data_IF_404702314349
#
_entry.id   IF_404702314349
#
_cell.length_a   1.000
_cell.length_b   1.000
_cell.length_c   1.000
_cell.angle_alpha   90.00
_cell.angle_beta   90.00
_cell.angle_gamma   90.00
#
_symmetry.space_group_name_H-M   'P 1'
#
loop_
_entity.id
_entity.type
_entity.pdbx_description
1 polymer ?
#
# COMPACT_ATOMS: atom_id res chain seq x y z
N UNK A 1 65.54 9.53 15.93
CA UNK A 1 66.36 10.54 15.60
C UNK A 1 65.44 11.72 15.12
N UNK A 2 65.65 13.05 15.63
CA UNK A 2 65.75 14.47 15.74
C UNK A 2 65.19 14.84 14.65
N UNK A 3 64.73 15.89 14.54
CA UNK A 3 64.65 17.31 15.47
C UNK A 3 63.53 18.04 15.79
N UNK A 4 63.11 18.77 16.51
CA UNK A 4 62.42 20.29 16.57
C UNK A 4 62.85 21.58 16.13
N UNK A 5 62.07 21.84 15.59
CA UNK A 5 62.61 24.05 15.52
C UNK A 5 61.40 24.33 15.80
N UNK A 6 61.55 24.83 16.59
CA UNK A 6 60.56 26.08 17.19
C UNK A 6 60.74 27.58 16.65
N UNK A 7 60.17 28.49 15.88
CA UNK A 7 60.53 30.20 16.21
C UNK A 7 59.03 30.72 15.95
N UNK A 8 59.37 31.16 17.43
CA UNK A 8 58.07 32.77 17.57
C UNK A 8 59.13 33.93 16.85
N UNK A 9 57.89 34.50 16.91
CA UNK A 9 58.74 35.97 16.52
C UNK A 9 57.32 36.91 16.33
N UNK A 10 57.56 37.63 17.55
CA UNK A 10 57.01 39.06 18.10
C UNK A 10 56.64 39.80 17.37
N UNK A 11 55.71 40.96 17.05
CA UNK A 11 55.74 41.77 16.14
C UNK A 11 54.68 42.63 16.81
N UNK A 12 54.89 44.05 16.97
CA UNK A 12 54.28 44.65 17.66
C UNK A 12 53.24 45.69 16.85
N UNK A 13 51.91 45.61 17.91
CA UNK A 13 50.84 46.48 17.33
C UNK A 13 50.93 47.73 17.16
N UNK A 14 49.93 48.10 16.06
CA UNK A 14 49.45 49.44 15.93
C UNK A 14 47.91 49.61 15.90
N UNK A 15 47.65 50.54 17.01
CA UNK A 15 46.02 50.57 17.07
C UNK A 15 45.83 51.13 16.52
N UNK A 16 44.39 50.81 15.71
CA UNK A 16 43.73 51.80 14.89
C UNK A 16 42.56 51.36 15.42
N UNK A 17 41.57 51.51 15.91
CA UNK A 17 39.92 51.59 16.22
C UNK A 17 39.01 51.85 14.98
N UNK A 18 38.85 50.18 14.49
CA UNK A 18 38.07 50.16 13.11
C UNK A 18 36.44 50.89 14.31
N UNK A 19 35.93 51.70 13.48
CA UNK A 19 34.93 52.33 13.61
C UNK A 19 33.36 50.81 13.07
N UNK A 20 32.75 50.32 14.60
CA UNK A 20 31.75 49.27 14.61
C UNK A 20 30.78 50.29 13.36
N UNK A 21 31.01 49.84 12.57
CA UNK A 21 29.79 49.90 11.79
C UNK A 21 28.53 48.66 11.93
N UNK A 22 27.39 48.62 12.90
CA UNK A 22 26.54 48.10 13.17
C UNK A 22 26.28 47.59 11.81
N UNK A 23 25.94 46.23 11.32
CA UNK A 23 25.53 45.82 10.09
C UNK A 23 24.23 45.25 10.73
N UNK A 24 23.19 46.36 10.55
CA UNK A 24 21.79 45.50 11.32
C UNK A 24 21.47 44.54 10.07
N UNK A 25 21.74 43.45 10.85
CA UNK A 25 21.25 42.26 10.67
C UNK A 25 19.69 42.73 10.25
N UNK A 26 19.06 42.74 8.94
CA UNK A 26 18.25 43.00 8.67
C UNK A 26 17.39 41.48 8.58
N UNK A 27 17.12 41.17 9.27
CA UNK A 27 15.94 39.83 10.10
C UNK A 27 14.80 40.10 8.30
N UNK A 28 15.39 39.47 7.86
CA UNK A 28 14.32 39.13 6.72
C UNK A 28 12.66 38.60 7.19
N UNK A 29 12.13 39.38 7.60
CA UNK A 29 10.93 39.25 8.60
C UNK A 29 10.48 38.18 7.21
N UNK A 30 10.12 36.77 7.52
CA UNK A 30 9.37 36.09 6.69
C UNK A 30 7.99 36.33 6.32
N UNK A 31 7.71 36.85 4.82
CA UNK A 31 6.58 37.61 4.49
C UNK A 31 5.33 36.29 4.69
N UNK A 32 4.28 36.88 5.34
CA UNK A 32 3.45 35.55 5.37
C UNK A 32 3.12 34.58 4.03
N UNK A 33 2.95 33.51 4.10
CA UNK A 33 2.89 33.11 2.73
C UNK A 33 1.86 33.65 1.59
N UNK A 34 1.99 33.43 0.27
CA UNK A 34 0.65 33.95 -1.06
C UNK A 34 0.10 33.46 -1.29
N UNK A 35 -0.84 32.82 -1.93
CA UNK A 35 -1.29 32.10 -2.93
C UNK A 35 -0.63 31.85 -4.25
N UNK A 36 -0.20 32.69 -4.85
CA UNK A 36 1.20 32.66 -6.13
C UNK A 36 2.02 31.84 -5.55
N UNK A 37 2.52 31.66 -4.60
CA UNK A 37 3.79 30.94 -3.55
C UNK A 37 3.26 30.16 -3.58
N UNK A 38 1.64 29.48 -2.87
CA UNK A 38 1.11 28.30 -2.89
C UNK A 38 1.07 27.60 -3.71
N UNK A 39 0.84 28.31 -5.77
CA UNK A 39 0.62 27.66 -6.98
C UNK A 39 2.01 27.47 -7.12
N UNK A 40 2.83 27.94 -7.16
CA UNK A 40 4.43 27.97 -7.66
C UNK A 40 4.94 26.69 -7.28
N UNK A 41 4.99 26.51 -5.72
CA UNK A 41 5.21 25.67 -4.82
C UNK A 41 4.71 23.98 -5.36
N UNK A 42 2.96 23.92 -5.84
CA UNK A 42 2.36 23.07 -6.03
C UNK A 42 3.01 22.51 -7.52
N UNK A 43 2.99 24.07 -8.55
CA UNK A 43 3.51 23.11 -9.82
C UNK A 43 4.73 22.93 -9.82
N UNK A 44 6.20 22.76 -8.78
CA UNK A 44 6.97 22.25 -8.85
C UNK A 44 7.17 20.98 -8.43
N UNK A 45 6.56 20.85 -7.21
CA UNK A 45 6.03 19.39 -6.59
C UNK A 45 5.57 18.50 -7.41
N UNK A 46 4.94 18.45 -8.31
CA UNK A 46 4.10 18.04 -9.26
C UNK A 46 5.15 17.35 -10.48
N UNK A 47 6.20 18.97 -10.72
CA UNK A 47 6.91 18.42 -11.61
C UNK A 47 8.58 17.55 -11.11
N UNK A 48 8.69 17.60 -10.43
CA UNK A 48 9.36 16.76 -9.51
C UNK A 48 9.35 15.93 -8.95
N UNK A 49 8.45 15.46 -8.96
CA UNK A 49 7.07 14.09 -8.43
C UNK A 49 7.43 13.33 -9.58
N UNK A 50 7.05 14.17 -10.70
CA UNK A 50 6.67 13.53 -11.65
C UNK A 50 7.92 12.67 -12.44
N UNK A 51 8.80 13.64 -12.72
CA UNK A 51 9.97 13.60 -13.13
C UNK A 51 10.96 12.29 -12.52
N UNK A 52 10.41 12.02 -11.16
CA UNK A 52 10.97 11.48 -10.61
C UNK A 52 10.58 9.40 -10.31
N UNK A 53 8.90 9.72 -10.68
CA UNK A 53 8.93 8.91 -10.82
C UNK A 53 8.91 8.30 -11.95
N UNK A 54 9.34 8.69 -13.24
CA UNK A 54 9.62 7.69 -14.41
C UNK A 54 10.73 6.84 -14.09
N UNK A 55 11.81 7.30 -13.28
CA UNK A 55 12.96 6.28 -12.83
C UNK A 55 12.93 5.50 -12.21
N UNK A 56 11.91 5.72 -10.78
CA UNK A 56 11.49 5.08 -9.76
C UNK A 56 10.52 3.64 -10.59
N UNK A 57 9.56 4.23 -11.09
CA UNK A 57 9.29 2.95 -12.11
C UNK A 57 9.78 2.16 -12.87
N UNK A 58 10.77 2.30 -13.63
CA UNK A 58 11.82 1.57 -14.07
C UNK A 58 12.27 0.63 -13.58
N UNK A 59 12.89 1.54 -12.08
CA UNK A 59 13.08 0.75 -10.97
C UNK A 59 12.94 -0.61 -10.44
N UNK A 60 11.34 -0.33 -10.31
CA UNK A 60 10.24 -0.63 -9.24
C UNK A 60 10.04 -2.41 -10.30
N UNK A 61 9.87 -1.34 -12.06
CA UNK A 61 9.96 -2.95 -12.77
C UNK A 61 11.10 -3.90 -13.39
N UNK A 62 12.12 -3.28 -13.16
CA UNK A 62 13.36 -3.92 -13.02
C UNK A 62 13.44 -5.25 -11.91
N UNK A 63 13.04 -4.48 -10.81
CA UNK A 63 13.02 -5.34 -9.58
C UNK A 63 11.99 -6.30 -9.13
N UNK A 64 10.87 -6.05 -9.81
CA UNK A 64 9.16 -7.08 -9.42
C UNK A 64 9.92 -8.15 -10.65
N UNK A 65 10.77 -8.12 -11.86
CA UNK A 65 10.40 -8.51 -12.87
C UNK A 65 11.97 -9.70 -12.58
N UNK A 66 12.91 -8.79 -11.75
CA UNK A 66 13.75 -9.41 -11.68
C UNK A 66 14.76 -9.45 -10.23
N UNK A 67 14.19 -10.28 -9.44
CA UNK A 67 14.17 -10.09 -8.01
C UNK A 67 15.54 -10.52 -7.73
N UNK A 68 16.67 -9.76 -7.72
CA UNK A 68 17.71 -10.16 -7.23
C UNK A 68 18.89 -8.98 -6.28
N UNK A 69 19.80 -9.24 -5.60
CA UNK A 69 20.06 -8.55 -4.52
C UNK A 69 20.79 -7.14 -5.39
N UNK A 70 21.28 -7.19 -6.44
CA UNK A 70 21.58 -6.21 -7.39
C UNK A 70 20.25 -4.94 -7.36
N UNK A 71 19.10 -5.70 -7.73
CA UNK A 71 17.66 -4.72 -7.87
C UNK A 71 17.02 -4.75 -6.88
N UNK A 72 17.41 -5.38 -5.66
CA UNK A 72 16.84 -4.83 -4.36
C UNK A 72 17.95 -3.86 -3.62
N UNK A 73 18.92 -4.06 -3.97
CA UNK A 73 19.56 -2.79 -3.74
C UNK A 73 19.13 -1.27 -4.09
N UNK A 74 19.24 -1.09 -5.80
CA UNK A 74 18.65 -0.08 -6.62
C UNK A 74 17.00 -0.23 -5.71
N UNK A 75 16.04 -0.57 -5.41
CA UNK A 75 14.52 -0.65 -5.44
C UNK A 75 14.71 -0.11 -4.19
N UNK A 76 15.90 -0.16 -2.93
CA UNK A 76 16.00 0.38 -1.91
C UNK A 76 16.16 1.46 -1.76
N UNK A 77 16.73 2.26 -2.53
CA UNK A 77 17.60 3.54 -2.41
C UNK A 77 16.51 4.82 -3.14
N UNK A 78 15.63 3.97 -4.61
CA UNK A 78 15.23 4.75 -5.04
C UNK A 78 13.92 4.65 -4.35
N UNK A 79 13.69 3.55 -3.55
CA UNK A 79 12.17 4.24 -2.12
C UNK A 79 13.35 5.30 -0.81
N UNK A 80 14.03 5.11 -0.57
CA UNK A 80 14.78 5.73 0.07
C UNK A 80 14.35 7.12 -0.48
N UNK A 81 14.89 7.80 -1.46
CA UNK A 81 15.15 9.14 -2.77
C UNK A 81 13.63 9.55 -2.25
N UNK A 82 12.71 8.41 -2.54
CA UNK A 82 11.22 9.23 -2.70
C UNK A 82 10.49 8.92 -1.73
N UNK A 83 10.61 8.72 -0.65
CA UNK A 83 10.16 8.54 0.62
C UNK A 83 10.52 10.62 1.26
N UNK A 84 12.04 10.60 1.25
CA UNK A 84 12.56 12.03 1.62
C UNK A 84 11.94 12.90 0.80
N UNK A 85 12.03 12.91 -0.61
CA UNK A 85 11.30 13.77 -1.39
C UNK A 85 9.84 13.79 -0.52
N UNK A 86 8.77 12.58 -0.38
CA UNK A 86 7.69 13.18 -0.41
C UNK A 86 7.55 13.88 1.27
N UNK A 87 8.04 13.14 2.00
CA UNK A 87 8.21 13.83 3.32
C UNK A 87 8.50 15.16 3.32
N UNK A 88 9.68 15.70 2.25
CA UNK A 88 9.96 17.05 2.35
C UNK A 88 8.73 17.81 1.57
N UNK A 89 7.92 17.43 0.93
CA UNK A 89 6.91 18.17 0.40
C UNK A 89 5.87 18.18 1.56
N UNK A 90 5.43 17.40 1.80
CA UNK A 90 4.46 16.87 3.03
C UNK A 90 4.21 18.05 3.88
N UNK A 91 5.56 18.14 4.36
CA UNK A 91 6.33 19.33 5.54
C UNK A 91 6.37 20.67 4.78
N UNK A 92 6.88 21.28 3.68
CA UNK A 92 7.09 22.22 3.21
C UNK A 92 5.51 22.92 2.60
N UNK A 93 4.42 21.75 2.68
CA UNK A 93 3.25 22.26 2.09
C UNK A 93 2.38 22.64 3.33
N UNK A 94 2.88 22.68 4.65
CA UNK A 94 2.16 22.54 5.97
C UNK A 94 2.10 24.45 5.75
N UNK A 95 2.96 25.35 5.45
CA UNK A 95 2.83 26.77 5.52
C UNK A 95 1.46 27.30 4.77
N UNK A 96 1.23 26.62 3.79
CA UNK A 96 0.33 26.81 2.60
C UNK A 96 -1.14 26.85 3.53
N UNK A 97 -1.69 25.44 4.31
CA UNK A 97 -2.31 24.61 4.64
C UNK A 97 -4.18 25.85 4.81
N UNK A 98 -3.28 26.74 5.81
CA UNK A 98 -4.22 27.95 6.47
C UNK A 98 -4.54 29.19 5.47
N UNK A 99 -4.25 29.47 4.27
CA UNK A 99 -4.27 30.09 3.39
C UNK A 99 -5.56 30.35 2.80
N UNK A 100 -6.00 31.62 2.67
CA UNK A 100 -7.27 31.82 2.34
C UNK A 100 -7.14 32.49 1.03
N UNK A 101 -8.24 32.03 0.17
CA UNK A 101 -8.01 32.31 -1.37
C UNK A 101 -8.02 31.34 -2.40
N UNK A 102 -6.96 30.20 -1.52
CA UNK A 102 -6.78 28.75 -2.41
C UNK A 102 -7.22 29.08 -3.30
N UNK A 103 -7.15 27.97 -5.18
CA UNK A 103 -8.01 27.15 -5.88
C UNK A 103 -8.37 25.88 -5.37
N UNK A 104 -9.86 25.29 -5.35
CA UNK A 104 -9.85 24.55 -5.18
C UNK A 104 -8.62 22.98 -5.69
N UNK A 105 -7.84 23.38 -6.62
CA UNK A 105 -7.35 22.39 -7.35
C UNK A 105 -5.82 21.90 -6.62
N UNK A 106 -5.06 23.95 -6.38
CA UNK A 106 -4.32 24.10 -5.78
C UNK A 106 -4.30 23.52 -4.03
N UNK A 107 -5.85 23.75 -3.42
CA UNK A 107 -6.13 23.32 -2.06
C UNK A 107 -5.82 22.00 -2.21
N UNK A 108 -6.72 21.11 -3.04
CA UNK A 108 -6.35 19.48 -3.13
C UNK A 108 -5.35 19.21 -3.24
N UNK A 109 -4.17 19.28 -3.91
CA UNK A 109 -2.75 19.14 -4.37
C UNK A 109 -2.18 19.40 -3.16
N UNK A 110 -1.79 20.37 -2.13
CA UNK A 110 -1.87 20.84 -1.10
C UNK A 110 -2.16 19.42 -0.14
N UNK A 111 -3.32 18.96 0.09
CA UNK A 111 -3.99 18.15 0.59
C UNK A 111 -3.38 16.62 0.60
N UNK A 112 -3.18 16.34 -1.09
CA UNK A 112 -2.32 14.82 -1.56
C UNK A 112 -1.30 15.13 -0.91
N UNK A 113 -0.32 16.28 -1.48
CA UNK A 113 0.88 16.33 -0.91
C UNK A 113 1.13 15.90 0.78
N UNK A 114 0.19 16.61 1.10
CA UNK A 114 0.09 15.80 2.87
C UNK A 114 -0.07 14.57 3.77
N UNK A 115 -1.21 13.80 2.85
CA UNK A 115 -1.64 12.84 2.92
C UNK A 115 -1.59 11.22 2.24
N UNK A 116 -1.15 11.96 1.10
CA UNK A 116 -0.97 11.08 0.32
C UNK A 116 0.44 9.85 0.08
N UNK A 117 1.16 10.08 1.26
CA UNK A 117 2.41 9.17 1.42
C UNK A 117 1.80 7.95 2.16
N UNK A 118 2.26 6.45 1.26
CA UNK A 118 1.83 5.49 1.86
C UNK A 118 2.53 5.28 2.94
N UNK A 119 3.60 4.97 2.94
CA UNK A 119 4.70 4.81 4.69
C UNK A 119 5.59 5.90 4.81
N UNK A 120 5.31 6.69 5.35
CA UNK A 120 6.38 8.04 5.87
C UNK A 120 7.07 7.84 6.33
N UNK A 121 8.63 8.23 6.10
CA UNK A 121 9.58 7.91 7.54
C UNK A 121 9.61 9.28 8.24
N UNK A 122 10.14 9.50 9.50
CA UNK A 122 10.50 10.46 10.20
C UNK A 122 12.04 11.29 9.54
N UNK A 123 11.67 12.07 10.14
CA UNK A 123 13.03 13.27 9.10
C UNK A 123 14.15 12.87 10.25
N UNK A 124 14.51 12.16 11.16
CA UNK A 124 15.65 11.28 11.93
C UNK A 124 16.67 10.69 10.25
N UNK A 125 18.34 11.18 10.91
CA UNK A 125 18.90 10.57 9.58
C UNK A 125 18.97 9.00 9.44
N UNK A 126 18.52 8.43 8.20
CA UNK A 126 18.75 7.35 8.05
C UNK A 126 17.31 6.43 8.33
N UNK A 127 16.03 7.16 8.69
CA UNK A 127 14.70 6.28 8.90
C UNK A 127 14.11 6.36 7.63
N UNK A 128 14.45 7.14 6.55
CA UNK A 128 13.59 6.60 5.30
C UNK A 128 14.61 5.39 4.51
N UNK A 129 15.79 5.37 4.83
CA UNK A 129 16.83 4.32 4.54
C UNK A 129 16.50 3.30 4.93
N UNK A 130 16.44 3.02 6.30
CA UNK A 130 15.86 1.73 6.69
C UNK A 130 14.71 1.54 6.63
N UNK A 131 13.43 2.64 6.23
CA UNK A 131 12.30 1.62 6.10
C UNK A 131 12.19 1.32 4.27
N UNK A 132 13.26 2.08 3.39
CA UNK A 132 13.21 1.65 2.12
C UNK A 132 13.73 -0.01 2.12
N UNK A 133 15.15 -0.45 2.77
CA UNK A 133 15.59 -1.65 3.03
C UNK A 133 14.64 -2.74 3.53
N UNK A 134 13.85 -2.19 4.87
CA UNK A 134 12.82 -2.95 4.79
C UNK A 134 11.51 -3.71 4.14
N UNK A 135 11.12 -2.58 3.39
CA UNK A 135 9.89 -2.83 2.77
C UNK A 135 10.36 -3.48 1.37
N UNK A 136 11.55 -3.25 0.85
CA UNK A 136 12.32 -3.89 -0.25
C UNK A 136 12.85 -5.71 0.08
N UNK A 137 13.01 -5.79 1.49
CA UNK A 137 13.44 -6.87 2.04
C UNK A 137 11.90 -7.42 2.01
N UNK A 138 10.66 -6.90 2.42
CA UNK A 138 9.62 -7.77 2.49
C UNK A 138 8.98 -8.23 1.39
N UNK A 139 9.35 -7.09 -0.14
CA UNK A 139 8.71 -7.38 -1.20
C UNK A 139 9.80 -8.71 -2.16
N UNK A 140 10.87 -8.77 -1.50
CA UNK A 140 11.93 -9.71 -2.32
C UNK A 140 11.37 -10.91 -1.64
N UNK A 141 11.20 -11.38 -0.14
CA UNK A 141 11.28 -12.82 0.13
C UNK A 141 9.73 -13.43 -0.01
N UNK A 142 8.62 -11.92 -0.25
CA UNK A 142 7.27 -12.20 -0.89
C UNK A 142 7.53 -13.23 -2.32
N UNK A 143 8.20 -12.17 -3.02
CA UNK A 143 8.89 -12.55 -4.70
C UNK A 143 9.79 -14.06 -4.70
N UNK A 144 10.33 -14.19 -3.73
CA UNK A 144 11.36 -15.30 -3.72
C UNK A 144 10.81 -16.47 -3.03
N UNK A 145 9.40 -16.03 -1.82
CA UNK A 145 9.06 -17.26 -1.47
C UNK A 145 8.59 -18.41 -1.61
N UNK A 146 8.93 -19.79 -0.80
CA UNK A 146 8.62 -21.01 -1.23
C UNK A 146 7.33 -21.62 -1.23
N UNK A 147 6.91 -22.76 -1.09
CA UNK A 147 6.10 -23.31 0.06
C UNK A 147 6.24 -24.67 -0.55
N UNK A 148 5.48 -25.64 -0.46
CA UNK A 148 5.76 -27.11 -0.92
C UNK A 148 4.38 -27.79 -1.27
N UNK A 149 4.39 -28.66 -2.43
CA UNK A 149 3.66 -29.68 -2.81
C UNK A 149 3.64 -31.17 -2.93
N UNK A 150 3.50 -32.01 -2.24
CA UNK A 150 3.54 -33.68 -2.35
C UNK A 150 5.41 -33.55 -1.97
N UNK A 151 5.57 -32.34 -1.35
CA UNK A 151 7.28 -32.63 0.05
C UNK A 151 8.26 -31.63 -1.33
N UNK A 152 7.49 -31.19 -2.40
CA UNK A 152 8.59 -30.59 -3.22
C UNK A 152 8.24 -28.80 -3.06
N UNK A 153 9.63 -28.28 -3.55
CA UNK A 153 9.08 -26.74 -3.56
C UNK A 153 8.23 -26.46 -4.27
N UNK A 154 7.61 -25.47 -4.64
CA UNK A 154 7.22 -24.56 -5.42
C UNK A 154 6.91 -23.03 -5.31
N UNK A 155 6.78 -22.36 -5.99
CA UNK A 155 6.63 -20.44 -6.20
C UNK A 155 5.40 -20.48 -5.68
N UNK A 156 5.14 -19.17 -4.93
CA UNK A 156 3.90 -18.38 -5.10
C UNK A 156 2.82 -18.63 -6.19
N UNK A 157 3.02 -18.13 -7.50
CA UNK A 157 2.28 -18.76 -8.52
C UNK A 157 1.64 -19.86 -9.23
N UNK A 158 2.45 -20.65 -8.88
CA UNK A 158 2.25 -22.02 -9.44
C UNK A 158 1.60 -22.77 -7.93
N UNK A 159 1.76 -22.40 -6.77
CA UNK A 159 0.86 -23.05 -5.60
C UNK A 159 -0.47 -21.82 -5.79
N UNK A 160 -0.87 -20.93 -6.14
CA UNK A 160 -2.06 -20.35 -6.04
C UNK A 160 -2.77 -20.95 -7.34
N UNK A 161 -1.89 -21.25 -8.91
CA UNK A 161 -2.64 -21.70 -10.12
C UNK A 161 -3.22 -23.10 -9.33
N UNK A 162 -2.19 -23.65 -8.58
CA UNK A 162 -2.44 -25.19 -8.25
C UNK A 162 -3.91 -24.94 -6.78
N UNK A 163 -3.64 -24.39 -6.42
CA UNK A 163 -4.77 -24.25 -5.15
C UNK A 163 -6.45 -23.95 -5.95
N UNK A 164 -6.62 -23.04 -6.99
CA UNK A 164 -7.47 -22.90 -8.19
C UNK A 164 -8.29 -24.30 -8.48
N UNK A 165 -7.44 -25.01 -8.94
CA UNK A 165 -8.09 -25.94 -9.23
C UNK A 165 -8.22 -27.77 -8.17
N UNK A 166 -6.96 -27.39 -7.65
CA UNK A 166 -7.15 -28.62 -6.85
C UNK A 166 -8.13 -28.77 -5.80
N UNK A 167 -8.63 -30.20 -5.44
CA UNK A 167 -9.37 -30.48 -4.50
C UNK A 167 -8.79 -31.68 -3.40
N UNK A 168 -8.09 -31.99 -3.35
CA UNK A 168 -7.33 -32.59 -2.66
C UNK A 168 -7.09 -31.73 -1.25
N UNK A 169 -7.50 -32.07 -0.15
CA UNK A 169 -7.65 -31.16 1.32
C UNK A 169 -6.20 -31.24 1.43
N UNK A 170 -5.56 -32.54 1.67
CA UNK A 170 -4.14 -32.41 2.04
C UNK A 170 -3.38 -31.62 1.44
N UNK A 171 -3.05 -31.80 0.12
CA UNK A 171 -2.28 -30.71 -0.71
C UNK A 171 -3.03 -29.34 -0.68
N UNK A 172 -3.88 -29.19 -0.55
CA UNK A 172 -4.48 -27.59 -0.40
C UNK A 172 -3.69 -26.99 1.12
N UNK A 173 -4.07 -27.94 2.39
CA UNK A 173 -3.85 -27.89 3.35
C UNK A 173 -1.97 -27.71 3.50
N UNK A 174 -1.29 -28.30 2.42
CA UNK A 174 0.52 -28.60 2.68
C UNK A 174 0.63 -27.16 1.90
N UNK A 175 -0.10 -26.91 0.84
CA UNK A 175 0.65 -25.68 0.16
C UNK A 175 0.32 -24.19 1.02
N UNK A 176 -1.17 -24.10 1.43
CA UNK A 176 -1.34 -23.35 2.79
C UNK A 176 -0.50 -22.96 3.54
N UNK A 177 -0.33 -23.89 4.24
CA UNK A 177 0.53 -23.97 5.50
C UNK A 177 1.74 -23.34 5.27
N UNK A 178 2.28 -24.49 3.84
CA UNK A 178 4.12 -24.35 3.92
C UNK A 178 4.29 -22.78 3.27
N UNK A 179 3.35 -22.13 2.91
CA UNK A 179 3.41 -20.77 2.19
C UNK A 179 3.38 -20.46 3.26
N UNK A 180 2.55 -20.03 4.44
CA UNK A 180 2.22 -18.63 5.16
C UNK A 180 3.20 -18.90 6.48
N UNK A 181 4.36 -20.70 6.78
CA UNK A 181 4.75 -20.38 7.74
C UNK A 181 6.66 -20.24 7.19
N UNK A 182 6.69 -20.41 6.18
CA UNK A 182 7.80 -20.42 5.13
C UNK A 182 8.37 -18.82 4.78
N UNK A 183 7.16 -18.04 4.48
CA UNK A 183 7.09 -16.71 4.12
C UNK A 183 6.62 -16.30 4.76
N UNK A 184 5.14 -15.86 5.08
CA UNK A 184 4.35 -15.10 6.31
C UNK A 184 5.24 -14.71 7.77
N UNK A 185 5.42 -16.20 8.22
CA UNK A 185 5.70 -16.11 9.48
C UNK A 185 6.99 -15.12 9.45
N UNK A 186 8.11 -15.57 8.92
CA UNK A 186 9.78 -14.78 9.03
C UNK A 186 9.63 -13.46 8.65
N UNK A 187 8.09 -12.93 7.97
CA UNK A 187 8.19 -11.24 7.58
C UNK A 187 7.67 -10.33 9.09
N UNK A 188 7.27 -10.48 9.80
CA UNK A 188 6.32 -10.72 10.95
C UNK A 188 7.68 -9.53 11.53
N UNK A 189 8.05 -9.47 12.03
CA UNK A 189 9.46 -8.53 12.58
C UNK A 189 9.81 -7.76 12.28
N UNK A 190 10.06 -7.73 10.76
CA UNK A 190 10.55 -6.75 9.64
C UNK A 190 9.10 -5.94 9.30
N UNK A 191 7.87 -6.15 9.35
CA UNK A 191 6.71 -5.97 9.11
C UNK A 191 6.22 -4.75 10.20
N UNK A 192 6.36 -5.36 11.72
CA UNK A 192 6.19 -4.57 12.85
C UNK A 192 7.42 -3.61 13.19
N UNK A 193 8.88 -3.98 12.75
CA UNK A 193 9.63 -2.48 12.24
C UNK A 193 8.96 -1.41 11.55
N UNK A 194 8.68 -2.11 10.00
CA UNK A 194 8.60 -0.85 9.06
C UNK A 194 7.48 0.03 9.56
N UNK A 195 6.11 -0.57 10.01
CA UNK A 195 4.66 0.36 10.81
C UNK A 195 5.30 1.00 11.84
N UNK A 196 6.25 0.59 13.06
CA UNK A 196 6.96 1.44 13.99
C UNK A 196 7.94 2.73 13.38
N UNK A 197 8.08 2.83 12.25
CA UNK A 197 8.95 3.86 11.24
C UNK A 197 7.78 4.48 10.91
N UNK A 198 6.76 4.06 10.14
CA UNK A 198 5.47 4.66 9.42
C UNK A 198 4.97 5.36 10.44
N UNK A 199 4.44 4.79 11.62
CA UNK A 199 3.70 5.60 12.50
C UNK A 199 4.61 7.25 13.31
N UNK A 200 6.03 6.87 13.16
CA UNK A 200 6.56 7.85 13.85
C UNK A 200 6.71 9.02 12.55
N UNK A 201 6.51 9.02 11.50
CA UNK A 201 6.58 9.40 10.12
C UNK A 201 5.27 10.48 10.38
N UNK A 202 3.88 9.58 10.31
CA UNK A 202 2.85 9.82 10.10
C UNK A 202 2.65 11.14 11.39
N UNK A 203 3.24 10.81 12.59
CA UNK A 203 3.40 11.66 13.65
C UNK A 203 3.94 13.22 13.64
N UNK A 204 4.63 13.34 12.78
CA UNK A 204 5.59 14.20 12.29
C UNK A 204 4.66 15.46 11.42
N UNK A 205 4.33 14.08 10.60
CA UNK A 205 3.03 14.80 9.62
C UNK A 205 1.72 15.49 10.23
N UNK A 206 1.73 15.14 11.50
CA UNK A 206 -0.12 15.83 12.14
C UNK A 206 -0.85 14.88 12.37
N UNK A 207 -0.79 13.22 12.31
CA UNK A 207 -1.34 12.75 12.48
C UNK A 207 -1.17 11.81 13.64
N UNK A 208 -2.15 10.96 14.13
CA UNK A 208 -2.17 10.06 15.26
C UNK A 208 -1.15 8.65 14.92
N UNK A 209 -1.00 7.76 13.45
CA UNK A 209 -0.51 7.30 13.11
C UNK A 209 -0.94 7.30 11.55
N UNK A 210 -0.39 5.75 11.06
CA UNK A 210 -0.17 6.18 10.05
C UNK A 210 -1.76 5.54 9.27
N UNK A 211 -2.83 4.34 10.17
CA UNK A 211 -4.23 4.20 9.87
C UNK A 211 -5.09 5.30 9.80
N UNK A 212 -4.62 6.86 10.63
CA UNK A 212 -5.01 8.17 10.45
C UNK A 212 -4.93 8.70 9.57
N UNK A 213 -3.63 8.46 9.25
CA UNK A 213 -3.09 9.28 8.11
C UNK A 213 -3.84 8.75 6.80
N UNK A 214 -3.86 7.92 6.27
CA UNK A 214 -4.57 6.84 5.10
C UNK A 214 -6.18 7.29 5.02
N UNK A 215 -6.75 6.75 6.61
CA UNK A 215 -8.50 7.36 6.49
C UNK A 215 -8.44 8.77 6.21
N UNK A 216 -7.44 9.94 6.16
CA UNK A 216 -8.06 11.25 5.99
C UNK A 216 -8.10 11.38 4.77
N UNK A 217 -7.26 10.33 3.77
CA UNK A 217 -7.29 10.47 2.21
C UNK A 217 -8.78 10.44 1.46
N UNK A 218 -9.96 9.85 2.24
CA UNK A 218 -11.12 9.42 1.91
C UNK A 218 -11.98 10.78 1.53
N UNK A 219 -11.92 11.93 1.93
CA UNK A 219 -12.02 13.17 1.59
C UNK A 219 -13.41 13.15 2.55
N UNK A 220 -13.38 12.88 4.01
CA UNK A 220 -14.02 12.93 5.04
C UNK A 220 -13.06 12.66 6.36
N UNK A 221 -13.48 13.30 7.91
CA UNK A 221 -12.84 12.88 9.09
C UNK A 221 -12.52 11.16 9.26
N UNK A 222 -11.26 10.88 9.64
CA UNK A 222 -10.67 9.70 10.01
C UNK A 222 -11.83 9.08 10.25
N UNK A 223 -12.19 9.54 11.79
CA UNK A 223 -13.29 8.64 12.68
C UNK A 223 -14.39 8.34 12.08
N UNK A 224 -14.77 9.00 10.88
CA UNK A 224 -16.28 9.38 9.89
C UNK A 224 -15.93 7.91 9.01
N UNK A 225 -14.94 7.95 8.46
CA UNK A 225 -14.50 7.03 7.45
C UNK A 225 -14.82 5.68 8.26
N UNK A 226 -14.26 5.30 9.32
CA UNK A 226 -13.98 4.28 10.42
C UNK A 226 -15.47 3.97 10.63
N UNK A 227 -16.48 4.74 11.13
CA UNK A 227 -18.26 5.03 11.48
C UNK A 227 -18.71 4.57 9.88
N UNK A 228 -18.38 5.02 8.99
CA UNK A 228 -19.56 4.60 7.80
C UNK A 228 -18.86 3.09 7.49
N UNK A 229 -17.61 2.50 7.32
CA UNK A 229 -16.97 1.45 7.21
C UNK A 229 -18.46 0.08 7.84
N UNK A 230 -17.77 0.57 9.51
CA UNK A 230 -18.53 -0.24 10.35
C UNK A 230 -20.05 -0.47 10.01
N UNK A 231 -20.50 0.57 9.37
CA UNK A 231 -22.25 0.52 9.76
C UNK A 231 -22.50 0.07 8.04
N UNK A 232 -21.86 0.09 6.99
CA UNK A 232 -21.54 -0.34 6.12
C UNK A 232 -21.36 -2.01 5.94
N UNK A 233 -20.56 -2.92 6.92
CA UNK A 233 -20.06 -3.78 7.68
C UNK A 233 -21.31 -4.30 7.74
N UNK A 234 -22.35 -3.77 8.69
CA UNK A 234 -23.42 -4.08 9.80
C UNK A 234 -24.84 -4.33 8.81
N UNK A 235 -24.41 -3.70 7.60
CA UNK A 235 -25.62 -3.80 6.24
C UNK A 235 -25.58 -4.74 5.63
N UNK A 236 -24.16 -5.42 5.66
CA UNK A 236 -24.44 -6.30 4.59
C UNK A 236 -23.86 -7.73 5.49
N UNK A 237 -23.40 -7.98 6.45
CA UNK A 237 -23.19 -8.47 7.29
C UNK A 237 -24.28 -9.80 7.31
N UNK A 238 -25.51 -9.77 7.92
CA UNK A 238 -26.11 -10.57 7.37
C UNK A 238 -26.37 -11.62 6.07
N UNK A 239 -26.31 -10.95 5.16
CA UNK A 239 -26.36 -11.50 3.85
C UNK A 239 -24.79 -12.18 3.55
N UNK A 240 -23.39 -11.64 3.99
CA UNK A 240 -22.60 -12.55 4.40
C UNK A 240 -22.57 -13.93 5.28
N UNK A 241 -23.43 -13.70 5.77
CA UNK A 241 -23.37 -14.54 7.28
C UNK A 241 -24.10 -15.85 6.45
N UNK A 242 -25.19 -15.37 5.49
CA UNK A 242 -25.84 -16.79 4.67
C UNK A 242 -24.88 -17.61 3.58
N UNK A 243 -24.16 -16.36 2.88
CA UNK A 243 -23.36 -16.88 1.87
C UNK A 243 -22.02 -17.73 2.50
N UNK A 244 -21.75 -17.80 3.52
CA UNK A 244 -20.27 -18.34 4.56
C UNK A 244 -21.12 -19.24 4.89
N UNK A 245 -21.72 -19.83 5.47
CA UNK A 245 -23.20 -20.75 5.54
C UNK A 245 -23.26 -22.09 4.97
N UNK A 246 -23.99 -21.04 3.21
CA UNK A 246 -24.04 -22.06 2.48
C UNK A 246 -22.77 -22.62 1.95
N UNK A 247 -21.29 -21.68 1.79
CA UNK A 247 -20.46 -22.51 1.26
C UNK A 247 -19.88 -23.20 2.29
N UNK A 248 -19.51 -22.94 3.07
CA UNK A 248 -19.52 -24.13 4.34
C UNK A 248 -20.14 -25.54 4.11
N UNK A 249 -21.59 -25.39 3.87
CA UNK A 249 -22.26 -26.16 4.19
C UNK A 249 -22.00 -27.03 2.80
N UNK A 250 -21.60 -26.61 1.90
CA UNK A 250 -21.13 -27.67 0.35
C UNK A 250 -19.88 -27.81 0.45
N UNK A 251 -18.75 -27.45 1.00
CA UNK A 251 -17.43 -27.32 1.67
C UNK A 251 -17.50 -28.90 2.12
N UNK A 252 -18.62 -28.87 3.58
CA UNK A 252 -18.94 -30.03 3.63
C UNK A 252 -19.23 -31.08 3.72
N UNK A 253 -20.46 -30.95 2.62
CA UNK A 253 -20.69 -32.51 1.43
C UNK A 253 -20.03 -32.77 0.87
N UNK A 254 -18.85 -32.00 0.42
CA UNK A 254 -17.62 -32.17 -0.61
C UNK A 254 -16.62 -33.41 0.42
N UNK A 255 -16.38 -32.70 1.49
CA UNK A 255 -15.19 -33.02 1.94
C UNK A 255 -15.48 -33.76 3.51
N UNK A 256 -16.61 -33.52 4.02
CA UNK A 256 -16.99 -34.56 5.51
C UNK A 256 -16.62 -33.49 6.64
N UNK A 257 -17.12 -33.91 7.68
CA UNK A 257 -16.92 -33.35 8.93
C UNK A 257 -15.32 -33.46 9.68
N UNK A 258 -14.87 -34.17 9.40
CA UNK A 258 -13.59 -34.64 9.88
C UNK A 258 -12.13 -33.48 8.92
N UNK A 259 -12.72 -33.06 7.45
CA UNK A 259 -12.32 -31.76 7.09
C UNK A 259 -12.86 -30.48 7.44
N UNK A 260 -13.73 -29.97 6.84
CA UNK A 260 -14.62 -29.05 7.03
C UNK A 260 -16.05 -29.42 8.05
N UNK A 261 -16.07 -28.96 9.33
CA UNK A 261 -16.83 -28.82 10.18
C UNK A 261 -17.85 -28.00 9.67
N UNK A 262 -18.91 -28.35 10.26
CA UNK A 262 -20.77 -27.99 9.99
C UNK A 262 -20.75 -26.51 10.25
N UNK A 263 -20.08 -26.06 11.62
CA UNK A 263 -20.12 -25.46 12.41
C UNK A 263 -19.03 -24.74 11.78
N UNK A 264 -18.81 -23.27 12.78
CA UNK A 264 -17.55 -22.20 12.74
C UNK A 264 -17.24 -22.03 11.25
N UNK A 265 -15.98 -21.29 11.53
CA UNK A 265 -15.17 -20.73 10.48
C UNK A 265 -15.07 -21.80 9.25
N UNK A 266 -14.52 -21.20 7.62
CA UNK A 266 -14.14 -22.14 6.85
C UNK A 266 -12.49 -22.11 6.51
N UNK A 267 -12.61 -23.88 6.71
CA UNK A 267 -10.44 -23.78 6.49
C UNK A 267 -10.30 -22.84 5.06
N UNK A 268 -9.15 -22.17 5.81
CA UNK A 268 -8.94 -21.03 4.53
C UNK A 268 -8.39 -21.68 3.08
N UNK A 269 -7.52 -23.02 3.23
CA UNK A 269 -7.35 -23.68 2.43
C UNK A 269 -8.44 -24.40 1.44
N UNK A 270 -9.23 -24.22 1.65
CA UNK A 270 -10.53 -24.64 0.72
C UNK A 270 -10.91 -23.64 0.04
N UNK A 271 -10.45 -22.51 -0.08
CA UNK A 271 -11.40 -21.65 -0.72
C UNK A 271 -10.67 -21.32 -2.13
N UNK A 272 -9.75 -22.17 -2.31
CA UNK A 272 -9.21 -21.85 -4.05
C UNK A 272 -8.01 -20.40 -4.13
N UNK A 273 -7.56 -20.20 -3.56
CA UNK A 273 -6.51 -19.42 -3.26
C UNK A 273 -6.13 -19.22 -2.19
N UNK A 274 -4.86 -18.71 -1.97
CA UNK A 274 -3.81 -18.49 -0.85
C UNK A 274 -3.77 -17.64 0.31
N UNK A 275 -5.13 -16.61 -0.39
CA UNK A 275 -5.55 -15.27 0.61
C UNK A 275 -6.93 -15.46 0.99
N UNK A 276 -7.35 -16.55 0.83
CA UNK A 276 -9.35 -16.85 1.37
C UNK A 276 -9.83 -15.47 1.23
N UNK A 277 -9.96 -14.77 0.39
CA UNK A 277 -10.03 -13.57 -0.18
C UNK A 277 -11.81 -13.23 -0.66
N UNK A 278 -11.80 -14.75 -1.83
CA UNK A 278 -12.64 -14.86 -2.90
C UNK A 278 -12.98 -16.30 -2.93
N UNK A 279 -13.76 -16.51 -3.40
CA UNK A 279 -14.71 -18.15 -3.42
C UNK A 279 -14.78 -18.63 -5.02
N UNK A 280 -14.24 -17.66 -6.30
CA UNK A 280 -14.48 -17.53 -7.42
C UNK A 280 -13.82 -19.11 -7.83
N UNK A 281 -13.01 -19.62 -7.44
CA UNK A 281 -12.25 -20.45 -7.98
C UNK A 281 -12.88 -21.90 -7.41
N UNK A 282 -13.84 -21.98 -6.48
CA UNK A 282 -13.96 -23.14 -6.23
C UNK A 282 -16.21 -23.14 -6.09
N UNK A 283 -16.29 -22.59 -7.62
CA UNK A 283 -17.84 -22.47 -8.06
C UNK A 283 -17.52 -23.92 -8.51
N UNK A 284 -17.14 -25.01 -9.12
CA UNK A 284 -17.71 -25.91 -8.99
C UNK A 284 -17.85 -26.82 -8.06
N UNK A 285 -17.83 -26.32 -6.82
CA UNK A 285 -18.06 -26.65 -5.49
C UNK A 285 -19.47 -26.08 -4.79
N UNK A 286 -19.22 -24.78 -5.24
CA UNK A 286 -20.25 -24.24 -4.46
C UNK A 286 -21.53 -23.89 -5.03
N UNK A 287 -21.70 -23.84 -6.93
CA UNK A 287 -22.72 -23.11 -7.58
C UNK A 287 -23.67 -23.84 -6.98
N UNK A 288 -24.85 -23.36 -7.55
CA UNK A 288 -26.16 -23.68 -6.49
C UNK A 288 -26.80 -24.53 -7.91
N UNK A 289 -27.49 -25.82 -7.34
CA UNK A 289 -28.56 -26.36 -7.97
C UNK A 289 -29.03 -26.02 -9.64
N UNK A 290 -28.48 -26.35 -10.87
CA UNK A 290 -28.94 -26.08 -11.66
C UNK A 290 -28.62 -24.70 -12.34
N UNK A 291 -27.29 -23.61 -11.79
CA UNK A 291 -26.43 -22.97 -11.65
C UNK A 291 -25.61 -23.22 -13.24
N UNK A 292 -25.27 -24.28 -13.94
CA UNK A 292 -24.52 -24.47 -15.08
C UNK A 292 -25.80 -24.15 -16.31
N UNK A 293 -26.64 -24.17 -16.43
CA UNK A 293 -28.00 -23.63 -17.09
C UNK A 293 -28.33 -22.15 -17.32
N UNK A 294 -27.83 -21.40 -15.94
CA UNK A 294 -28.23 -20.04 -15.19
C UNK A 294 -26.62 -19.42 -15.78
N UNK A 295 -26.05 -19.58 -16.96
CA UNK A 295 -24.60 -19.05 -17.35
C UNK A 295 -25.46 -17.04 -16.89
N UNK A 296 -24.35 -16.99 -16.56
CA UNK A 296 -23.98 -15.42 -15.88
C UNK A 296 -24.95 -14.26 -16.02
N UNK A 297 -26.12 -14.48 -15.88
CA UNK A 297 -27.30 -13.65 -16.38
C UNK A 297 -27.76 -12.82 -15.14
N UNK A 298 -26.67 -11.99 -14.91
CA UNK A 298 -27.12 -11.18 -13.66
C UNK A 298 -28.46 -10.19 -14.16
N UNK A 299 -28.48 -9.99 -15.56
CA UNK A 299 -29.73 -9.53 -16.48
C UNK A 299 -31.17 -10.39 -15.68
N UNK A 300 -30.74 -11.63 -15.93
CA UNK A 300 -31.82 -12.68 -15.45
C UNK A 300 -32.57 -12.70 -13.94
N UNK A 301 -31.08 -12.53 -13.19
CA UNK A 301 -31.36 -12.32 -11.87
C UNK A 301 -32.03 -10.94 -11.05
N UNK A 302 -31.43 -9.98 -12.42
CA UNK A 302 -32.17 -8.48 -11.54
C UNK A 302 -33.25 -8.45 -12.24
N UNK A 303 -34.12 -9.13 -13.11
CA UNK A 303 -35.42 -9.21 -13.69
C UNK A 303 -36.28 -10.26 -12.80
N UNK A 304 -35.82 -10.89 -12.09
CA UNK A 304 -36.17 -11.71 -11.08
C UNK A 304 -36.72 -10.91 -10.25
N UNK A 305 -35.87 -10.42 -9.70
CA UNK A 305 -35.63 -9.05 -8.66
C UNK A 305 -37.02 -8.04 -9.07
N UNK A 306 -37.54 -7.65 -9.83
CA UNK A 306 -38.44 -6.66 -10.18
C UNK A 306 -37.65 -5.75 -10.74
N UNK A 307 -36.68 -5.47 -11.46
CA UNK A 307 -36.05 -4.53 -12.48
C UNK A 307 -36.68 -5.18 -13.78
N UNK A 308 -37.26 -3.94 -14.42
CA UNK A 308 -37.47 -4.01 -16.01
C UNK A 308 -36.20 -4.48 -16.77
N UNK A 309 -36.32 -5.30 -17.99
CA UNK A 309 -35.13 -5.57 -18.68
C UNK A 309 -34.85 -4.44 -19.44
N UNK A 310 -35.48 -3.61 -19.85
CA UNK A 310 -34.98 -2.51 -20.57
C UNK A 310 -34.30 -1.64 -19.44
N UNK A 311 -34.12 -1.75 -18.19
CA UNK A 311 -33.28 -0.67 -17.39
C UNK A 311 -32.02 -1.49 -16.97
N UNK A 312 -31.96 -3.09 -17.26
CA UNK A 312 -30.88 -4.04 -17.02
C UNK A 312 -30.06 -3.37 -17.99
N UNK A 313 -30.36 -3.33 -19.27
CA UNK A 313 -29.94 -3.55 -20.14
C UNK A 313 -29.77 -4.86 -21.17
N UNK A 314 -29.27 -5.14 -22.47
CA UNK A 314 -28.67 -6.43 -22.87
C UNK A 314 -27.50 -7.03 -22.84
N UNK A 315 -27.15 -7.13 -21.77
CA UNK A 315 -25.53 -7.87 -21.14
C UNK A 315 -25.22 -8.97 -21.76
N UNK A 316 -26.08 -10.28 -22.32
CA UNK A 316 -25.83 -11.06 -23.50
C UNK A 316 -25.26 -10.80 -24.59
N UNK A 317 -25.95 -9.60 -25.26
CA UNK A 317 -25.69 -9.21 -26.20
C UNK A 317 -24.35 -8.58 -26.90
N UNK A 318 -24.01 -7.84 -25.39
CA UNK A 318 -22.78 -7.01 -25.37
C UNK A 318 -21.52 -8.30 -25.02
N UNK A 319 -21.21 -9.20 -24.85
CA UNK A 319 -20.46 -10.21 -24.02
C UNK A 319 -20.14 -10.64 -25.51
N UNK A 320 -21.09 -10.75 -26.53
CA UNK A 320 -20.76 -11.50 -27.70
C UNK A 320 -19.95 -10.69 -28.84
N UNK A 321 -19.78 -9.20 -28.85
CA UNK A 321 -19.10 -8.04 -29.01
C UNK A 321 -17.88 -7.93 -28.68
N UNK A 322 -17.75 -7.71 -27.41
CA UNK A 322 -16.38 -7.75 -26.42
C UNK A 322 -15.42 -9.21 -27.01
N UNK A 323 -15.95 -10.13 -26.94
CA UNK A 323 -15.12 -11.19 -27.20
C UNK A 323 -14.95 -11.25 -28.86
N UNK A 324 -15.28 -10.51 -29.71
CA UNK A 324 -15.22 -10.43 -31.22
C UNK A 324 -13.84 -9.09 -31.26
N UNK A 325 -13.99 -8.35 -30.07
CA UNK A 325 -13.07 -6.87 -30.44
C UNK A 325 -11.75 -7.35 -29.61
N UNK A 326 -11.30 -8.27 -29.27
CA UNK A 326 -10.06 -8.86 -28.70
C UNK A 326 -9.58 -9.79 -29.50
#
# INVERSE_FOLDING_TARGET
MKNLVSIAALAFASLSIPTVVMAQDSATASSAPTVAEADAFVAAAEKDLFDFSIEAGRVAWINSTHITDDTDALAARYGEIGTEKAVRYALDSAKYQALLGLSYDTKRKLDILRGGIVLPAPTKAGAAAELATITTKLQSAYGKGRGTLNGKEINGSDIEAAMGSNRNPEELKEMWVSWHDNVGAPMGKDYARMVAIANQGAAELGYADVGAMWRSGYDMPADDFAKLTDKLWLEVKPLYDELHTYVRTQLNKKYGDAVQSKTGPIRADLLGNMWAQEWGNIYDVVAPPGAGDIGYDIGALLVAKGYKQTEVGDFSANRGKAEKDM
#
